data_IF_136446433102
#
_entry.id   IF_136446433102
#
_cell.length_a   1.000
_cell.length_b   1.000
_cell.length_c   1.000
_cell.angle_alpha   90.00
_cell.angle_beta   90.00
_cell.angle_gamma   90.00
#
_symmetry.space_group_name_H-M   'P 1'
#
loop_
_entity.id
_entity.type
_entity.pdbx_description
1 polymer ?
#
# COMPACT_ATOMS: atom_id res chain seq x y z
N UNK A 1 4.91 -6.96 9.73
CA UNK A 1 3.90 -5.66 9.85
C UNK A 1 4.58 -4.62 11.12
N UNK A 2 4.56 -5.20 12.41
CA UNK A 2 5.41 -4.26 13.42
C UNK A 2 6.26 -3.36 13.10
N UNK A 3 7.11 -3.96 12.34
CA UNK A 3 8.56 -3.24 11.75
C UNK A 3 8.32 -1.84 11.23
N UNK A 4 7.27 -2.39 9.74
CA UNK A 4 7.25 -1.23 9.00
C UNK A 4 6.20 -0.01 9.82
N UNK A 5 4.86 -0.61 10.56
CA UNK A 5 4.07 0.58 10.98
C UNK A 5 4.90 1.19 12.09
N UNK A 6 6.08 0.81 12.39
CA UNK A 6 6.99 1.44 13.50
C UNK A 6 7.69 2.89 12.52
N UNK A 7 8.49 2.04 11.65
CA UNK A 7 9.02 2.95 10.72
C UNK A 7 7.72 4.11 10.27
N UNK A 8 7.25 3.64 9.59
CA UNK A 8 5.90 4.79 9.21
C UNK A 8 5.87 5.77 10.39
N UNK A 9 5.61 5.96 11.61
CA UNK A 9 5.78 6.42 12.13
C UNK A 9 6.31 7.42 12.69
N UNK A 10 8.10 6.45 12.52
CA UNK A 10 9.02 7.64 12.48
C UNK A 10 9.68 8.67 11.49
N UNK A 11 8.93 8.76 10.37
CA UNK A 11 9.08 9.10 9.69
C UNK A 11 8.67 10.68 9.51
N UNK A 12 9.27 11.56 8.70
CA UNK A 12 9.16 13.02 8.42
C UNK A 12 9.26 13.26 7.23
N UNK A 13 8.47 14.10 6.59
CA UNK A 13 8.26 14.95 5.03
C UNK A 13 7.27 13.94 4.43
N UNK A 14 7.41 14.32 2.99
CA UNK A 14 7.03 13.09 2.07
C UNK A 14 7.56 11.98 1.68
N UNK A 15 6.24 10.95 1.48
CA UNK A 15 7.00 9.58 1.07
C UNK A 15 5.72 8.77 0.85
N UNK A 16 6.42 8.14 -0.17
CA UNK A 16 5.24 6.90 -0.45
C UNK A 16 6.13 5.72 -0.70
N UNK A 17 5.82 4.52 0.16
CA UNK A 17 6.87 3.15 0.47
C UNK A 17 5.85 2.26 0.55
N UNK A 18 6.92 0.52 -0.85
CA UNK A 18 6.23 -0.19 -0.45
C UNK A 18 7.69 -1.07 -0.42
N UNK A 19 7.00 -2.07 0.63
CA UNK A 19 8.32 -2.74 1.19
C UNK A 19 7.97 -4.17 1.20
N UNK A 20 8.48 -4.84 0.49
CA UNK A 20 9.11 -6.67 0.27
C UNK A 20 9.75 -7.16 1.30
N UNK A 21 9.23 -8.72 1.64
CA UNK A 21 10.69 -9.29 2.40
C UNK A 21 10.61 -10.88 1.53
N UNK A 22 11.26 -10.91 1.04
CA UNK A 22 12.18 -12.39 0.69
C UNK A 22 11.42 -13.65 1.37
N UNK A 23 11.54 -13.56 2.83
CA UNK A 23 10.76 -14.71 3.22
C UNK A 23 9.44 -14.81 3.72
N UNK A 24 8.42 -13.90 3.10
CA UNK A 24 7.53 -13.21 3.07
C UNK A 24 7.08 -13.02 1.09
N UNK A 25 6.97 -13.63 0.71
CA UNK A 25 6.51 -13.28 -0.93
C UNK A 25 5.34 -13.01 -1.11
N UNK A 26 4.05 -13.25 -0.48
CA UNK A 26 3.20 -12.71 -0.79
C UNK A 26 2.31 -11.64 -0.09
N UNK A 27 2.95 -10.91 0.76
CA UNK A 27 2.70 -9.89 1.27
C UNK A 27 3.08 -8.15 1.30
N UNK A 28 2.49 -7.44 0.55
CA UNK A 28 3.50 -5.98 0.13
C UNK A 28 2.71 -5.52 1.55
N UNK A 29 3.70 -4.64 2.27
CA UNK A 29 3.29 -3.20 2.82
C UNK A 29 3.31 -2.28 2.27
N UNK A 30 2.52 -1.37 2.49
CA UNK A 30 2.55 -0.09 1.54
C UNK A 30 2.17 1.16 2.31
N UNK A 31 2.77 2.14 2.65
CA UNK A 31 2.33 3.42 3.35
C UNK A 31 2.68 4.65 2.40
N UNK A 32 1.68 5.91 2.51
CA UNK A 32 2.18 7.26 2.02
C UNK A 32 2.09 7.99 3.17
N UNK A 33 2.44 9.31 2.33
CA UNK A 33 2.16 10.43 3.50
C UNK A 33 2.68 11.93 2.61
N UNK A 34 1.52 12.59 1.80
CA UNK A 34 1.34 13.73 0.85
C UNK A 34 1.88 13.20 -0.49
N UNK A 35 2.79 12.48 -1.01
CA UNK A 35 3.26 11.30 -2.00
C UNK A 35 2.32 11.13 -2.70
N UNK A 36 1.61 11.07 -4.22
CA UNK A 36 0.79 9.88 -4.46
C UNK A 36 1.27 8.41 -4.42
N UNK A 37 -0.12 7.82 -4.12
CA UNK A 37 -0.36 6.16 -3.99
C UNK A 37 -1.62 5.84 -4.30
N UNK A 38 -1.47 4.91 -5.18
CA UNK A 38 -2.71 4.20 -5.60
C UNK A 38 -2.90 2.48 -5.40
N UNK A 39 -3.72 1.92 -5.09
CA UNK A 39 -3.89 0.41 -4.82
C UNK A 39 -4.65 0.52 -6.39
N UNK A 40 -4.25 -0.59 -7.33
CA UNK A 40 -5.15 -1.07 -8.49
C UNK A 40 -5.31 -2.36 -7.87
N UNK A 41 -7.17 -2.83 -8.17
CA UNK A 41 -7.27 -3.96 -7.64
C UNK A 41 -7.39 -4.95 -9.00
N UNK A 42 -7.49 -6.39 -8.50
CA UNK A 42 -8.08 -7.01 -10.04
C UNK A 42 -8.34 -8.41 -9.63
N UNK A 43 -8.35 -9.64 -10.74
CA UNK A 43 -9.02 -10.63 -10.08
C UNK A 43 -7.55 -11.57 -10.08
N UNK A 44 -7.54 -11.72 -8.76
CA UNK A 44 -6.21 -12.69 -8.39
C UNK A 44 -4.95 -11.92 -8.24
N UNK A 45 -4.76 -10.58 -8.21
CA UNK A 45 -3.91 -9.62 -8.27
C UNK A 45 -4.50 -8.49 -7.26
N UNK A 46 -2.83 -8.12 -7.46
CA UNK A 46 -3.22 -6.28 -6.63
C UNK A 46 -2.26 -5.84 -6.82
N UNK A 47 -1.71 -4.15 -7.50
CA UNK A 47 -0.57 -3.35 -8.03
C UNK A 47 -0.62 -2.24 -7.37
N UNK A 48 0.98 -1.75 -7.21
CA UNK A 48 0.59 -0.39 -6.41
C UNK A 48 1.25 0.75 -7.27
N UNK A 49 0.64 2.11 -7.62
CA UNK A 49 1.54 2.70 -8.58
C UNK A 49 1.42 3.92 -7.93
N UNK A 50 2.17 5.19 -8.58
CA UNK A 50 1.77 6.69 -7.85
C UNK A 50 0.68 7.18 -9.15
N UNK A 51 0.01 6.35 -10.03
CA UNK A 51 -1.16 7.56 -10.72
C UNK A 51 -1.97 5.83 -11.39
N UNK A 52 -2.95 6.18 -11.80
CA UNK A 52 -3.90 5.50 -12.31
C UNK A 52 -3.86 4.86 -13.78
N UNK A 53 -2.88 5.75 -14.74
CA UNK A 53 -2.59 5.83 -15.86
C UNK A 53 -1.69 4.63 -15.68
N UNK A 54 -0.95 4.45 -15.30
CA UNK A 54 0.16 3.38 -15.30
C UNK A 54 -0.43 2.09 -14.67
N UNK A 55 -1.54 2.05 -14.05
CA UNK A 55 -2.27 1.09 -13.82
C UNK A 55 -3.37 0.39 -15.24
N UNK A 56 -3.31 1.08 -15.94
CA UNK A 56 -4.79 0.69 -17.03
C UNK A 56 -5.33 -0.37 -18.03
N UNK A 57 -3.51 -0.85 -17.97
CA UNK A 57 -3.10 -1.87 -18.92
C UNK A 57 -3.43 -3.48 -17.85
N UNK A 58 -3.40 -3.08 -16.26
CA UNK A 58 -3.81 -3.91 -16.17
C UNK A 58 -5.42 -4.05 -15.05
N UNK A 59 -5.72 -2.51 -14.77
CA UNK A 59 -7.02 -2.42 -14.26
C UNK A 59 -7.68 -1.31 -14.53
N UNK A 60 -8.51 -1.21 -13.87
CA UNK A 60 -9.49 0.47 -14.07
C UNK A 60 -10.07 0.42 -12.29
N UNK A 61 -9.84 -0.53 -11.45
CA UNK A 61 -10.47 -0.73 -10.10
C UNK A 61 -9.07 0.12 -9.40
N UNK A 62 -9.90 1.17 -8.62
CA UNK A 62 -8.83 1.73 -7.52
C UNK A 62 -9.01 2.03 -6.25
N UNK A 63 -8.17 1.77 -5.28
CA UNK A 63 -8.41 2.34 -3.79
C UNK A 63 -7.80 3.20 -3.79
N UNK A 64 -7.96 4.41 -3.14
CA UNK A 64 -7.31 5.42 -2.60
C UNK A 64 -6.94 5.56 -1.48
N UNK A 65 -5.43 5.37 -0.77
CA UNK A 65 -4.96 5.55 0.64
C UNK A 65 -4.74 6.74 1.13
N UNK A 66 -5.36 6.96 2.52
CA UNK A 66 -4.51 8.15 3.49
C UNK A 66 -3.25 8.40 3.62
N UNK A 67 -3.22 8.94 3.84
CA UNK A 67 -1.84 9.57 4.76
C UNK A 67 -1.54 9.00 6.30
N UNK A 68 -0.89 8.34 6.54
CA UNK A 68 -0.21 7.45 7.57
C UNK A 68 -1.24 6.16 7.62
N UNK A 69 -1.73 5.69 6.45
CA UNK A 69 -2.49 4.19 6.72
C UNK A 69 -1.53 3.26 6.39
N UNK A 70 -1.41 2.61 6.88
CA UNK A 70 -0.64 0.85 6.69
C UNK A 70 -1.27 0.43 5.60
N UNK A 71 -1.06 -0.02 4.56
CA UNK A 71 -2.18 -0.68 3.55
C UNK A 71 -1.05 -2.91 3.71
N UNK A 72 -1.78 -3.46 3.68
CA UNK A 72 -0.76 -5.03 3.90
C UNK A 72 -2.22 -5.08 1.90
N UNK A 73 -1.22 -5.53 1.56
CA UNK A 73 -1.39 -6.21 -0.29
C UNK A 73 -0.94 -7.59 0.32
N UNK A 74 -2.09 -8.17 -0.44
CA UNK A 74 -1.89 -9.30 -0.78
C UNK A 74 -2.64 -9.56 -2.41
N UNK A 75 -2.23 -11.05 -2.90
CA UNK A 75 -2.60 -11.12 -4.15
C UNK A 75 -4.35 -10.96 -3.93
N UNK A 76 -5.20 -11.97 -3.31
CA UNK A 76 -6.51 -11.95 -3.20
C UNK A 76 -6.96 -11.19 -2.04
N UNK A 77 -6.19 -10.05 -1.39
CA UNK A 77 -6.70 -9.33 -0.06
C UNK A 77 -6.20 -7.80 -0.25
N UNK A 78 -6.78 -6.61 -0.22
CA UNK A 78 -5.87 -5.34 0.53
C UNK A 78 -6.92 -4.79 1.61
N UNK A 79 -6.32 -4.69 2.73
CA UNK A 79 -6.48 -4.28 4.06
C UNK A 79 -5.84 -3.37 4.02
N UNK A 80 -6.83 -2.48 4.64
CA UNK A 80 -6.07 -1.06 5.08
C UNK A 80 -6.61 -0.79 6.35
N UNK A 81 -5.14 -0.46 6.96
CA UNK A 81 -5.25 0.07 8.35
C UNK A 81 -4.93 1.43 8.51
N UNK A 82 -5.69 2.03 9.50
CA UNK A 82 -5.63 3.52 10.16
C UNK A 82 -4.32 3.55 10.95
N UNK A 83 -3.63 5.05 11.63
CA UNK A 83 -2.54 4.90 12.25
C UNK A 83 -2.40 4.37 13.63
N UNK A 84 -4.05 3.99 13.59
CA UNK A 84 -4.13 3.18 15.71
C UNK A 84 -3.95 1.84 15.43
N UNK A 85 -3.91 1.08 14.01
CA UNK A 85 -4.33 -0.19 13.38
C UNK A 85 -5.99 -0.40 13.38
N UNK A 86 -6.56 -0.15 12.92
CA UNK A 86 -8.10 -0.29 13.17
C UNK A 86 -8.46 -0.40 11.47
N UNK A 87 -9.15 -1.50 10.70
CA UNK A 87 -9.26 -2.00 9.66
C UNK A 87 -10.61 -0.94 9.43
#
# INVERSE_FOLDING_TARGET
EDAFTKVVSLLHGSYALGLLDEKDKDTMFVAKNKSPLLIGVGDGFNVIASDALAMLQATNEYKEIHDHEIVIVKRDEVIIKDANGQV
#
